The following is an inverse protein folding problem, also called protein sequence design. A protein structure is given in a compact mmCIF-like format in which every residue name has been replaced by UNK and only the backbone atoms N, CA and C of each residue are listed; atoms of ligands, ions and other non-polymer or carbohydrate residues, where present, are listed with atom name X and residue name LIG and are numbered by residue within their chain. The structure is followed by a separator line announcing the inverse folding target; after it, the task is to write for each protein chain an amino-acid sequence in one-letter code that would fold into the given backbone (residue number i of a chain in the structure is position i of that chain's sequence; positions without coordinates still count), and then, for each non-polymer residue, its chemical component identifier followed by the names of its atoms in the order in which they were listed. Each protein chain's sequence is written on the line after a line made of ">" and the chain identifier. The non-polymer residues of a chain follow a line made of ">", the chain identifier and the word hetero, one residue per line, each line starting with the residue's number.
data_IF_981918683598
#
_entry.id   IF_981918683598
#
_cell.length_a   1.000
_cell.length_b   1.000
_cell.length_c   1.000
_cell.angle_alpha   90.00
_cell.angle_beta   90.00
_cell.angle_gamma   90.00
#
_symmetry.space_group_name_H-M   'P 1'
#
loop_
_entity.id
_entity.type
_entity.pdbx_description
1 polymer ?
#
# COMPACT_ATOMS: atom_id res chain seq x y z
N UNK A 1 -19.97 6.46 2.91
CA UNK A 1 -19.37 7.31 2.01
C UNK A 1 -17.67 6.31 1.97
N UNK A 2 -17.38 6.04 1.20
CA UNK A 2 -15.95 5.54 1.04
C UNK A 2 -15.16 6.58 0.79
N UNK A 3 -13.86 6.67 1.24
CA UNK A 3 -12.53 7.65 1.90
C UNK A 3 -11.49 7.17 1.16
N UNK A 4 -10.78 7.71 0.36
CA UNK A 4 -9.53 7.42 -0.46
C UNK A 4 -8.08 8.29 -0.04
N UNK A 5 -7.17 7.81 0.82
CA UNK A 5 -6.19 8.78 1.08
C UNK A 5 -4.79 8.22 0.35
N UNK A 6 -4.73 9.48 -0.23
CA UNK A 6 -3.41 9.28 -1.31
C UNK A 6 -2.16 10.56 -0.93
N UNK A 7 -1.30 10.63 -1.36
CA UNK A 7 -0.17 11.83 -1.62
C UNK A 7 -0.76 12.77 -2.23
N UNK A 8 0.50 13.75 -2.47
CA UNK A 8 0.33 15.04 -3.37
C UNK A 8 1.02 14.48 -4.94
N UNK A 9 1.14 12.41 -5.38
CA UNK A 9 1.39 12.98 -6.32
C UNK A 9 0.92 12.95 -7.41
N UNK A 10 1.48 13.17 -8.57
CA UNK A 10 0.89 13.91 -9.93
C UNK A 10 0.14 12.98 -10.45
N UNK A 11 0.09 11.75 -10.23
CA UNK A 11 -0.75 10.29 -10.59
C UNK A 11 -1.85 10.08 -9.96
N UNK A 12 -2.14 10.43 -8.93
CA UNK A 12 -3.78 11.04 -7.61
C UNK A 12 -4.23 12.42 -7.98
N UNK A 13 -3.14 13.23 -8.00
CA UNK A 13 -3.26 14.88 -8.20
C UNK A 13 -3.13 15.32 -9.91
N UNK A 14 -4.83 15.70 -10.25
CA UNK A 14 -4.69 16.82 -11.06
C UNK A 14 -5.78 17.79 -11.23
N UNK A 15 -6.52 18.19 -12.57
CA UNK A 15 -7.33 19.11 -12.61
C UNK A 15 -8.47 17.58 -12.15
N UNK A 16 -9.60 18.36 -11.70
CA UNK A 16 -11.04 17.16 -11.15
C UNK A 16 -11.53 17.16 -12.46
N UNK A 17 -11.84 17.85 -13.43
CA UNK A 17 -12.21 18.11 -14.62
C UNK A 17 -11.68 17.26 -15.78
N UNK A 18 -10.33 16.86 -16.03
CA UNK A 18 -9.67 16.14 -16.61
C UNK A 18 -8.45 15.14 -16.31
N UNK A 19 -8.88 14.93 -14.86
CA UNK A 19 -7.89 13.88 -14.05
C UNK A 19 -8.81 12.72 -14.12
N UNK A 20 -8.07 11.95 -15.44
CA UNK A 20 -9.05 10.39 -15.03
C UNK A 20 -8.83 9.75 -13.58
N UNK A 21 -7.87 10.20 -12.44
CA UNK A 21 -8.20 9.24 -10.70
C UNK A 21 -9.15 9.89 -10.46
N UNK A 22 -9.11 11.33 -10.48
CA UNK A 22 -10.67 12.05 -9.62
C UNK A 22 -11.63 11.86 -10.40
N UNK A 23 -11.60 11.94 -11.55
CA UNK A 23 -13.04 11.44 -12.42
C UNK A 23 -13.45 10.22 -11.93
N UNK A 24 -13.04 8.90 -11.86
CA UNK A 24 -13.15 7.84 -11.73
C UNK A 24 -13.57 8.02 -9.71
N UNK A 25 -12.97 8.41 -8.77
CA UNK A 25 -13.03 8.54 -7.68
C UNK A 25 -14.45 9.55 -7.64
N UNK A 26 -14.67 10.34 -8.32
CA UNK A 26 -16.74 10.97 -8.75
C UNK A 26 -17.55 9.72 -9.09
N UNK A 27 -17.22 9.16 -10.05
CA UNK A 27 -18.05 7.90 -10.35
C UNK A 27 -18.12 7.23 -9.15
N UNK A 28 -17.44 6.84 -8.61
CA UNK A 28 -17.54 5.98 -7.55
C UNK A 28 -18.25 6.51 -6.62
N UNK A 29 -18.69 7.98 -6.58
CA UNK A 29 -18.78 8.23 -5.39
C UNK A 29 -18.12 8.18 -3.57
N UNK A 30 -16.85 8.52 -4.04
CA UNK A 30 -15.45 8.76 -3.26
C UNK A 30 -14.50 9.45 -3.05
N UNK A 31 -14.60 9.55 -1.91
CA UNK A 31 -14.03 11.24 -1.46
C UNK A 31 -12.74 10.69 -1.14
N UNK A 32 -11.96 11.89 -1.66
CA UNK A 32 -10.50 12.10 -2.15
C UNK A 32 -9.51 12.93 -0.80
N UNK A 33 -9.13 12.15 -0.10
CA UNK A 33 -8.46 13.02 0.98
C UNK A 33 -6.89 13.04 0.54
N UNK A 34 -6.18 14.03 0.72
CA UNK A 34 -4.61 14.18 0.42
C UNK A 34 -3.50 14.52 1.37
N UNK A 35 -2.69 13.84 1.55
CA UNK A 35 -1.63 13.99 2.87
C UNK A 35 -1.42 15.62 2.94
N UNK A 36 -1.43 16.40 4.03
CA UNK A 36 -0.49 17.12 4.04
C UNK A 36 1.14 17.47 4.00
N UNK A 37 0.79 18.71 3.08
CA UNK A 37 2.07 19.00 3.29
C UNK A 37 3.51 19.07 4.40
N UNK A 38 4.59 17.96 4.02
CA UNK A 38 4.91 17.77 5.43
C UNK A 38 4.64 16.85 6.93
N UNK A 39 3.58 16.15 6.30
CA UNK A 39 3.15 15.41 6.97
C UNK A 39 3.34 13.83 7.06
N UNK A 40 4.69 13.71 7.33
CA UNK A 40 5.11 12.18 7.20
C UNK A 40 4.08 10.89 7.80
N UNK A 41 3.91 11.64 9.17
CA UNK A 41 2.64 10.44 9.92
C UNK A 41 1.97 9.42 8.80
N UNK A 42 1.20 10.23 8.12
CA UNK A 42 0.00 9.73 7.15
C UNK A 42 0.55 9.11 6.05
N UNK A 43 1.50 9.11 5.74
CA UNK A 43 2.16 8.44 4.40
C UNK A 43 3.02 7.23 5.90
N UNK A 44 3.60 7.17 6.66
CA UNK A 44 4.43 6.30 7.75
C UNK A 44 3.84 4.94 7.62
N UNK A 45 2.77 4.61 7.34
CA UNK A 45 1.85 3.64 7.78
C UNK A 45 2.40 2.88 6.30
N UNK A 46 2.22 3.06 4.76
CA UNK A 46 2.59 2.70 3.89
C UNK A 46 3.86 2.72 3.63
N UNK A 47 4.85 3.56 4.09
CA UNK A 47 6.54 3.64 4.22
C UNK A 47 6.66 2.13 4.84
N UNK A 48 6.23 1.99 6.17
CA UNK A 48 6.48 1.09 7.35
C UNK A 48 6.01 -0.17 6.52
N UNK A 49 5.18 -0.51 5.76
CA UNK A 49 4.54 -1.48 5.27
C UNK A 49 6.00 -1.96 3.66
N UNK A 50 6.19 -0.66 3.15
CA UNK A 50 6.87 -0.76 1.80
C UNK A 50 7.74 -1.82 1.88
N UNK A 51 8.75 -1.06 3.46
CA UNK A 51 10.16 -1.49 4.33
C UNK A 51 10.04 -2.90 4.65
N UNK A 52 9.10 -3.61 5.07
CA UNK A 52 8.43 -4.59 5.87
C UNK A 52 8.47 -5.85 4.68
N UNK A 53 7.82 -5.31 3.56
CA UNK A 53 7.20 -6.47 2.77
C UNK A 53 8.72 -6.32 1.77
N UNK A 54 9.29 -4.98 1.17
CA UNK A 54 11.37 -5.90 1.02
C UNK A 54 11.67 -6.44 1.67
N UNK A 55 11.59 -6.16 2.79
CA UNK A 55 12.53 -7.04 3.61
C UNK A 55 12.49 -8.37 3.89
N UNK A 56 10.82 -8.62 4.50
CA UNK A 56 10.23 -9.87 4.52
C UNK A 56 9.82 -10.90 3.56
N UNK A 57 9.68 -10.54 2.47
CA UNK A 57 9.18 -11.01 1.72
C UNK A 57 9.92 -10.85 -0.23
N UNK A 58 10.17 -9.90 -0.76
CA UNK A 58 11.15 -9.54 -2.01
C UNK A 58 12.36 -10.17 -1.95
N UNK A 59 13.11 -9.48 -0.82
CA UNK A 59 14.58 -10.28 -0.46
C UNK A 59 15.16 -11.34 -0.51
N UNK A 60 13.91 -11.96 0.58
CA UNK A 60 13.85 -13.56 0.89
C UNK A 60 13.75 -14.58 -0.79
N UNK A 61 12.30 -14.07 -1.40
CA UNK A 61 12.04 -14.72 -2.16
C UNK A 61 12.54 -14.46 -3.65
N UNK A 62 13.27 -13.52 -3.76
CA UNK A 62 14.27 -13.36 -4.92
C UNK A 62 15.57 -14.10 -4.57
N UNK A 63 15.74 -14.53 -3.67
CA UNK A 63 16.92 -14.99 -2.98
C UNK A 63 16.90 -16.48 -3.40
N UNK A 64 15.72 -17.46 -2.55
CA UNK A 64 15.65 -18.52 -2.54
C UNK A 64 14.85 -18.64 -4.14
N UNK A 65 14.04 -18.51 -4.96
CA UNK A 65 13.66 -18.49 -6.14
C UNK A 65 13.61 -18.07 -7.25
N UNK A 66 13.78 -18.56 -8.32
CA UNK A 66 13.69 -17.56 -9.52
C UNK A 66 12.31 -18.35 -10.28
N UNK A 67 12.00 -17.02 -10.14
CA UNK A 67 10.70 -16.61 -11.21
C UNK A 67 10.75 -16.63 -12.60
N UNK A 68 10.59 -17.10 -13.05
CA UNK A 68 10.02 -17.16 -14.90
C UNK A 68 9.22 -16.57 -15.16
N UNK A 69 8.38 -16.59 -14.49
CA UNK A 69 6.65 -15.82 -14.61
C UNK A 69 6.23 -15.01 -13.71
N UNK A 70 5.34 -13.71 -13.81
CA UNK A 70 4.54 -12.81 -12.66
C UNK A 70 3.79 -13.46 -12.47
N UNK A 71 3.13 -14.27 -12.48
CA UNK A 71 2.20 -15.22 -12.11
C UNK A 71 2.11 -16.11 -10.67
N UNK A 72 3.66 -16.45 -10.96
CA UNK A 72 4.39 -17.29 -9.59
C UNK A 72 4.80 -16.91 -8.17
N UNK A 73 5.26 -15.10 -8.82
CA UNK A 73 5.75 -14.61 -7.51
C UNK A 73 4.59 -13.71 -7.08
N UNK A 74 3.40 -13.27 -8.07
CA UNK A 74 1.56 -12.75 -7.21
C UNK A 74 1.49 -13.95 -6.59
N UNK A 75 1.53 -15.30 -6.51
CA UNK A 75 1.02 -16.38 -6.35
C UNK A 75 1.71 -16.36 -4.55
N UNK A 76 3.14 -16.00 -4.55
CA UNK A 76 3.35 -16.58 -3.60
C UNK A 76 3.35 -14.67 -2.63
N UNK A 77 3.36 -13.99 -3.53
CA UNK A 77 3.28 -12.26 -2.54
C UNK A 77 2.03 -12.29 -2.04
N UNK A 78 0.49 -13.40 -2.53
CA UNK A 78 -0.67 -12.74 -1.92
C UNK A 78 -0.33 -13.75 -0.72
N UNK A 79 -0.16 -15.13 -1.06
CA UNK A 79 0.18 -15.88 0.55
C UNK A 79 0.91 -15.51 1.77
N UNK A 80 2.02 -14.49 1.09
CA UNK A 80 2.45 -13.16 2.19
C UNK A 80 1.82 -13.07 2.80
N UNK A 81 1.19 -12.05 1.65
CA UNK A 81 -0.12 -10.87 1.93
C UNK A 81 -1.32 -11.30 3.57
N UNK A 82 -1.68 -12.69 2.77
CA UNK A 82 -2.71 -13.48 3.61
C UNK A 82 -2.11 -13.19 5.61
N UNK A 83 -0.89 -14.02 5.26
CA UNK A 83 -0.22 -13.82 6.65
C UNK A 83 0.26 -12.74 7.27
N UNK A 84 0.69 -11.62 6.37
CA UNK A 84 0.86 -10.25 6.83
C UNK A 84 -0.44 -9.50 7.39
N UNK A 85 -1.23 -9.91 7.10
CA UNK A 85 -2.50 -9.45 7.45
C UNK A 85 -3.53 -9.75 8.61
N UNK A 86 -3.29 -11.44 8.76
CA UNK A 86 -4.30 -12.57 9.80
C UNK A 86 -3.53 -13.41 10.33
N UNK A 87 -2.21 -12.97 10.38
CA UNK A 87 -0.99 -13.80 11.11
C UNK A 87 0.12 -13.47 11.63
N UNK A 88 0.69 -12.67 10.93
CA UNK A 88 1.92 -11.62 11.91
C UNK A 88 1.40 -10.62 12.82
N UNK A 89 2.11 -11.00 13.93
CA UNK A 89 2.07 -10.42 15.00
C UNK A 89 2.89 -8.55 14.84
N UNK A 90 1.88 -7.50 14.84
CA UNK A 90 1.99 -6.14 14.70
C UNK A 90 2.29 -5.87 15.64
N UNK A 91 3.74 -6.01 16.09
CA UNK A 91 4.29 -5.02 17.31
C UNK A 91 4.37 -3.67 17.39
N UNK A 92 3.21 -3.08 18.04
CA UNK A 92 2.47 -1.74 18.22
C UNK A 92 1.52 -1.16 18.19
N UNK A 93 0.61 -0.83 18.74
CA UNK A 93 0.66 0.06 19.73
C UNK A 93 0.25 -0.56 21.06
N UNK A 94 -0.27 -1.69 21.63
CA UNK A 94 -0.19 -2.29 23.18
C UNK A 94 0.18 -3.38 23.23
N UNK A 95 1.44 -3.44 23.38
CA UNK A 95 1.67 -4.66 24.07
C UNK A 95 2.17 -3.90 25.48
N UNK A 96 1.49 -4.54 26.44
CA UNK A 96 2.03 -4.59 28.35
C UNK A 96 2.63 -6.04 28.16
N UNK A 97 4.27 -5.88 27.70
CA UNK A 97 4.96 -7.06 28.24
C UNK A 97 6.58 -6.57 28.55
#
# INVERSE_FOLDING_TARGET
>A
MLRILTDRGTEYCGRAESHDYQLYLAINDSEHSKTKVRSPQTNGICERFHKTILQEFYQVALRKNLYNESATLQKDLDDWLDYYNNKRTHQGKMCCG
#
